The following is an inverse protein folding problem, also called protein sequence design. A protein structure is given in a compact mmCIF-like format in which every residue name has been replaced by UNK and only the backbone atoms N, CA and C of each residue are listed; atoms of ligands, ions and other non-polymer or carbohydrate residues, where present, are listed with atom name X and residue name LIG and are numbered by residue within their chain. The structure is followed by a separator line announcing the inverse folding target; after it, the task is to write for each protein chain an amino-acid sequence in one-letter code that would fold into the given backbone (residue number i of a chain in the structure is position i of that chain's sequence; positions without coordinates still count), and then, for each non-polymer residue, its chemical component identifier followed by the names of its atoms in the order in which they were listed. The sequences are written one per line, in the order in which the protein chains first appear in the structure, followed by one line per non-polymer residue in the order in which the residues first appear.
data_IF_354109826089
#
_entry.id   IF_354109826089
#
_cell.length_a   1.000
_cell.length_b   1.000
_cell.length_c   1.000
_cell.angle_alpha   90.00
_cell.angle_beta   90.00
_cell.angle_gamma   90.00
#
_symmetry.space_group_name_H-M   'P 1'
#
loop_
_entity.id
_entity.type
_entity.pdbx_description
1 polymer ?
#
# COMPACT_ATOMS: atom_id res chain seq x y z
N UNK A 1 91.15 -27.70 -22.40
CA UNK A 1 90.06 -26.82 -22.09
C UNK A 1 89.68 -26.49 -21.06
N UNK A 2 89.71 -25.43 -20.07
CA UNK A 2 89.55 -25.13 -18.31
C UNK A 2 88.07 -25.04 -18.42
N UNK A 3 87.57 -25.96 -17.52
CA UNK A 3 86.22 -26.49 -17.09
C UNK A 3 85.42 -24.87 -16.45
N UNK A 4 84.95 -24.17 -16.73
CA UNK A 4 84.64 -22.97 -15.43
C UNK A 4 83.69 -24.07 -14.76
N UNK A 5 83.87 -23.29 -13.36
CA UNK A 5 82.86 -24.62 -12.33
C UNK A 5 82.04 -23.37 -12.06
N UNK A 6 80.45 -24.06 -11.69
CA UNK A 6 79.76 -23.19 -11.81
C UNK A 6 79.89 -21.84 -10.60
N UNK A 7 80.98 -22.11 -9.68
CA UNK A 7 81.15 -21.73 -8.46
C UNK A 7 81.86 -20.40 -8.80
N UNK A 8 82.86 -20.13 -9.86
CA UNK A 8 83.57 -19.08 -10.33
C UNK A 8 82.24 -18.35 -10.95
N UNK A 9 81.45 -18.86 -11.66
CA UNK A 9 80.68 -18.00 -11.97
C UNK A 9 79.44 -16.83 -11.21
N UNK A 10 79.45 -17.59 -9.96
CA UNK A 10 78.64 -16.75 -8.71
C UNK A 10 79.71 -16.37 -7.78
N UNK A 11 81.04 -16.51 -8.02
CA UNK A 11 82.24 -15.66 -7.70
C UNK A 11 82.25 -14.08 -8.05
N UNK A 12 82.13 -14.26 -9.89
CA UNK A 12 82.05 -13.43 -10.68
C UNK A 12 81.62 -12.56 -10.75
N UNK A 13 79.76 -13.09 -10.69
CA UNK A 13 78.80 -12.19 -10.08
C UNK A 13 78.71 -10.84 -8.67
N UNK A 14 79.46 -11.87 -7.38
CA UNK A 14 79.66 -11.28 -6.34
C UNK A 14 80.58 -10.45 -6.04
N UNK A 15 81.45 -10.31 -7.16
CA UNK A 15 82.40 -9.44 -7.44
C UNK A 15 81.91 -7.82 -7.85
N UNK A 16 80.84 -7.90 -8.80
CA UNK A 16 80.49 -6.51 -9.31
C UNK A 16 79.81 -6.20 -8.18
N UNK A 17 79.14 -7.18 -7.48
CA UNK A 17 78.33 -6.07 -6.15
C UNK A 17 79.06 -5.80 -5.34
N UNK A 18 80.49 -5.51 -5.35
CA UNK A 18 81.51 -4.88 -3.81
C UNK A 18 81.91 -3.21 -4.74
N UNK A 19 81.31 -2.87 -5.61
CA UNK A 19 81.22 -1.62 -5.76
C UNK A 19 80.62 -0.75 -5.64
N UNK A 20 80.64 0.05 -4.67
CA UNK A 20 79.57 1.35 -4.14
C UNK A 20 78.43 1.33 -5.26
N UNK A 21 78.83 2.11 -6.39
CA UNK A 21 77.91 2.46 -7.77
C UNK A 21 77.13 1.11 -8.39
N UNK A 22 77.75 -0.19 -8.34
CA UNK A 22 76.96 -1.38 -8.47
C UNK A 22 75.48 -1.57 -7.91
N UNK A 23 75.93 -1.29 -6.15
CA UNK A 23 74.52 -1.74 -5.51
C UNK A 23 74.06 -0.19 -5.80
N UNK A 24 74.36 0.68 -5.75
CA UNK A 24 73.84 1.86 -6.53
C UNK A 24 72.37 1.65 -7.68
N UNK A 25 73.49 1.51 -8.96
CA UNK A 25 72.37 1.00 -10.13
C UNK A 25 71.36 -0.05 -9.71
N UNK A 26 71.95 -1.48 -9.45
CA UNK A 26 70.79 -2.73 -9.14
C UNK A 26 69.97 -2.17 -8.05
N UNK A 27 70.06 -1.35 -7.02
CA UNK A 27 69.08 -0.52 -6.02
C UNK A 27 67.93 0.35 -7.05
N UNK A 28 68.70 1.27 -8.20
CA UNK A 28 67.69 1.99 -9.05
C UNK A 28 67.09 1.07 -9.53
N UNK A 29 67.75 -0.20 -10.97
CA UNK A 29 67.56 -0.66 -11.50
C UNK A 29 65.88 -1.33 -10.46
N UNK A 30 66.14 -1.81 -9.73
CA UNK A 30 64.84 -2.78 -9.17
C UNK A 30 64.13 -1.43 -8.62
N UNK A 31 64.14 -0.13 -8.20
CA UNK A 31 63.25 0.65 -7.98
C UNK A 31 62.36 1.01 -9.14
N UNK A 32 62.88 1.02 -10.23
CA UNK A 32 62.19 1.35 -11.73
C UNK A 32 61.27 0.55 -11.90
N UNK A 33 61.96 -1.02 -11.10
CA UNK A 33 61.51 -1.75 -12.34
C UNK A 33 59.93 -2.24 -11.23
N UNK A 34 59.77 -1.55 -9.76
CA UNK A 34 58.71 -1.19 -9.22
C UNK A 34 57.90 -0.58 -9.30
N UNK A 35 58.24 0.45 -9.45
CA UNK A 35 57.60 1.99 -10.04
C UNK A 35 56.70 1.69 -11.23
N UNK A 36 57.30 0.66 -12.31
CA UNK A 36 56.77 0.30 -13.72
C UNK A 36 55.70 -0.76 -12.88
N UNK A 37 56.01 -1.64 -12.11
CA UNK A 37 55.36 -2.44 -11.90
C UNK A 37 53.61 -2.30 -11.26
N UNK A 38 54.34 -1.31 -10.31
CA UNK A 38 52.96 0.07 -9.82
C UNK A 38 52.07 0.57 -9.97
N UNK A 39 53.26 1.47 -11.58
CA UNK A 39 52.20 2.25 -12.47
C UNK A 39 51.41 1.56 -13.42
N UNK A 40 51.95 0.05 -13.64
CA UNK A 40 50.55 -1.07 -14.69
C UNK A 40 49.77 -1.53 -13.62
N UNK A 41 49.89 -1.71 -12.73
CA UNK A 41 48.70 -1.95 -11.46
C UNK A 41 47.83 -0.91 -11.36
N UNK A 42 48.40 0.35 -11.34
CA UNK A 42 47.23 1.61 -11.24
C UNK A 42 46.50 1.75 -12.79
N UNK A 43 47.22 1.56 -13.26
CA UNK A 43 46.36 1.43 -15.06
C UNK A 43 45.90 0.25 -14.68
N UNK A 44 46.13 -0.83 -15.06
CA UNK A 44 44.75 -1.78 -14.93
C UNK A 44 43.70 -1.81 -14.06
N UNK A 45 43.84 -1.32 -13.08
CA UNK A 45 43.03 -0.95 -11.98
C UNK A 45 42.31 0.17 -12.02
N UNK A 46 42.74 1.25 -12.92
CA UNK A 46 41.43 2.31 -13.36
C UNK A 46 41.41 2.11 -14.64
N UNK A 47 41.52 1.25 -14.96
CA UNK A 47 41.30 0.71 -16.50
C UNK A 47 40.48 -0.02 -16.95
N UNK A 48 39.38 -0.52 -16.31
CA UNK A 48 38.03 -1.72 -16.16
C UNK A 48 37.27 -0.88 -17.45
N UNK A 49 36.83 -2.17 -18.38
CA UNK A 49 35.76 -1.90 -19.83
C UNK A 49 34.70 -1.18 -18.86
N UNK A 50 34.08 -0.25 -19.00
CA UNK A 50 32.89 -0.19 -18.58
C UNK A 50 31.82 -0.86 -18.85
N UNK A 51 30.98 -1.62 -17.63
CA UNK A 51 29.94 -2.55 -17.85
C UNK A 51 29.09 -1.75 -18.88
N UNK A 52 28.65 -2.36 -19.91
CA UNK A 52 27.46 -2.49 -21.13
C UNK A 52 26.02 -2.57 -20.61
N UNK A 53 24.96 -1.80 -20.75
CA UNK A 53 23.89 -2.55 -20.27
C UNK A 53 22.97 -2.31 -21.47
N UNK A 54 22.09 -2.76 -22.19
CA UNK A 54 21.13 -2.55 -23.10
C UNK A 54 19.67 -1.82 -22.22
N UNK A 55 19.29 -0.73 -23.13
CA UNK A 55 18.06 -0.03 -22.53
C UNK A 55 17.01 -0.98 -22.57
N UNK A 56 15.89 -0.82 -21.46
CA UNK A 56 14.55 -1.71 -22.20
C UNK A 56 13.64 -0.98 -22.45
N UNK A 57 12.72 -1.22 -22.90
CA UNK A 57 11.72 -0.72 -23.68
C UNK A 57 10.39 -0.18 -22.00
N UNK A 58 10.35 1.09 -21.70
CA UNK A 58 9.62 1.10 -20.53
C UNK A 58 8.23 1.81 -20.79
N UNK A 59 8.61 2.29 -22.13
CA UNK A 59 6.85 3.50 -22.81
C UNK A 59 5.65 3.00 -22.85
N UNK A 60 5.10 3.59 -22.17
CA UNK A 60 3.08 3.11 -22.11
C UNK A 60 3.26 1.95 -20.72
N UNK A 61 4.55 1.95 -20.33
CA UNK A 61 4.76 1.48 -18.33
C UNK A 61 4.02 2.43 -17.40
N UNK A 62 3.86 1.69 -16.42
CA UNK A 62 3.47 2.37 -14.75
C UNK A 62 5.44 2.85 -14.67
N UNK A 63 5.74 3.60 -14.11
CA UNK A 63 6.96 3.99 -13.99
C UNK A 63 7.50 3.10 -12.47
N UNK A 64 6.03 2.98 -11.14
CA UNK A 64 6.24 2.21 -10.64
C UNK A 64 6.47 0.62 -10.49
N UNK A 65 6.26 0.01 -11.55
CA UNK A 65 6.28 -1.43 -12.23
C UNK A 65 8.02 -1.52 -12.53
N UNK A 66 8.13 -0.55 -13.00
CA UNK A 66 9.36 -0.73 -13.95
C UNK A 66 10.90 -0.29 -13.27
N UNK A 67 10.68 0.37 -11.97
CA UNK A 67 11.94 1.02 -10.69
C UNK A 67 12.71 0.25 -10.73
N UNK A 68 12.49 -0.91 -9.92
CA UNK A 68 13.03 -1.84 -9.82
C UNK A 68 14.07 -2.36 -10.55
N UNK A 69 13.61 -2.73 -12.03
CA UNK A 69 13.64 -3.38 -13.28
C UNK A 69 14.90 -2.50 -13.45
N UNK A 70 15.16 -0.89 -13.64
CA UNK A 70 15.88 -0.17 -13.88
C UNK A 70 16.94 -0.15 -13.21
N UNK A 71 16.97 -0.43 -11.82
CA UNK A 71 17.84 0.18 -10.92
C UNK A 71 18.48 -0.85 -10.84
N UNK A 72 18.36 -2.37 -11.17
CA UNK A 72 19.11 -3.63 -11.04
C UNK A 72 19.67 -3.92 -12.49
N UNK A 73 19.19 -3.69 -13.56
CA UNK A 73 19.98 -3.23 -14.99
C UNK A 73 21.41 -2.59 -14.58
N UNK A 74 21.29 -1.59 -13.37
CA UNK A 74 22.47 -0.59 -13.64
C UNK A 74 22.13 1.00 -14.18
N UNK A 75 20.58 1.28 -14.33
CA UNK A 75 20.57 2.17 -15.02
C UNK A 75 19.55 3.79 -14.08
N UNK A 76 19.91 4.93 -14.05
CA UNK A 76 19.45 6.41 -13.16
C UNK A 76 18.37 6.69 -13.49
N UNK A 77 17.13 6.72 -13.54
CA UNK A 77 16.16 7.21 -13.82
C UNK A 77 16.17 8.81 -13.47
N UNK A 78 15.62 9.28 -14.10
CA UNK A 78 15.46 10.93 -14.55
C UNK A 78 14.08 11.09 -14.60
N UNK A 79 13.49 11.42 -13.85
CA UNK A 79 12.07 12.00 -14.27
C UNK A 79 11.42 13.51 -14.73
N UNK A 80 11.05 13.43 -15.69
CA UNK A 80 9.88 14.85 -16.23
C UNK A 80 8.66 14.53 -16.28
N UNK A 81 7.73 15.49 -15.86
CA UNK A 81 6.57 15.17 -15.62
C UNK A 81 6.21 16.18 -17.07
N UNK A 82 4.83 15.21 -17.67
CA UNK A 82 4.09 16.51 -18.64
C UNK A 82 2.57 15.91 -18.37
N UNK A 83 2.31 16.81 -18.31
CA UNK A 83 0.65 17.56 -18.04
C UNK A 83 -0.09 16.57 -18.99
N UNK A 84 -1.21 15.74 -19.09
CA UNK A 84 -1.88 15.42 -20.02
C UNK A 84 -3.12 14.85 -19.33
N UNK A 85 -4.65 15.44 -19.78
CA UNK A 85 -5.75 15.11 -19.30
C UNK A 85 -6.42 13.69 -19.81
N UNK A 86 -5.74 12.89 -20.64
CA UNK A 86 -6.66 11.41 -21.23
C UNK A 86 -6.05 10.08 -20.76
N UNK A 87 -4.57 10.54 -19.89
CA UNK A 87 -3.92 9.48 -19.62
C UNK A 87 -3.13 9.30 -17.87
N UNK A 88 -3.45 8.25 -17.26
CA UNK A 88 -3.41 7.86 -15.82
C UNK A 88 -2.02 8.42 -15.77
N UNK A 89 -2.10 8.92 -14.53
CA UNK A 89 -1.22 9.35 -13.78
C UNK A 89 0.05 8.11 -14.03
N UNK A 90 1.26 8.65 -13.99
CA UNK A 90 2.57 7.52 -13.26
C UNK A 90 2.80 6.95 -14.94
N UNK A 91 2.26 7.04 -15.99
CA UNK A 91 2.82 6.19 -17.27
C UNK A 91 3.78 7.19 -18.11
N UNK A 92 4.80 6.11 -18.62
CA UNK A 92 6.27 6.69 -19.14
C UNK A 92 5.22 6.85 -20.52
N UNK A 93 5.47 8.18 -20.88
CA UNK A 93 4.89 8.72 -22.31
C UNK A 93 5.98 8.71 -23.19
N UNK A 94 7.66 8.68 -22.68
CA UNK A 94 8.46 8.87 -23.99
C UNK A 94 10.05 8.44 -22.46
N UNK A 95 11.04 8.23 -23.11
CA UNK A 95 11.95 7.76 -22.44
C UNK A 95 13.21 7.84 -23.48
N UNK A 96 14.47 8.43 -23.19
CA UNK A 96 15.95 8.64 -23.57
C UNK A 96 17.12 8.03 -22.57
N UNK A 97 17.89 7.37 -23.53
CA UNK A 97 18.07 7.23 -24.69
C UNK A 97 16.43 6.10 -25.30
N UNK A 98 17.13 5.84 -26.36
CA UNK A 98 16.04 5.00 -27.36
C UNK A 98 16.06 3.04 -26.99
N UNK A 99 14.94 3.01 -26.70
CA UNK A 99 14.48 1.49 -26.38
C UNK A 99 15.91 0.46 -27.19
N UNK A 100 16.82 0.03 -26.66
CA UNK A 100 17.37 -1.31 -27.13
C UNK A 100 18.89 -0.79 -27.71
N UNK A 101 18.91 0.86 -27.18
CA UNK A 101 20.06 1.23 -27.38
C UNK A 101 21.38 0.68 -26.27
N UNK A 102 22.90 0.83 -26.41
CA UNK A 102 23.82 0.26 -25.25
C UNK A 102 24.34 1.40 -24.75
N UNK A 103 24.19 1.72 -23.44
CA UNK A 103 25.32 2.25 -22.49
C UNK A 103 25.78 2.10 -21.60
N UNK A 104 26.52 2.89 -21.15
CA UNK A 104 27.27 2.19 -19.58
C UNK A 104 26.51 2.01 -18.68
N UNK A 105 27.01 1.35 -18.01
CA UNK A 105 26.34 1.09 -16.18
C UNK A 105 26.18 2.40 -15.44
N UNK A 106 25.34 2.44 -15.13
CA UNK A 106 25.28 4.05 -14.18
C UNK A 106 24.62 5.23 -14.73
N UNK A 107 24.19 4.86 -15.95
CA UNK A 107 23.82 5.89 -17.14
C UNK A 107 22.42 6.49 -16.98
N UNK A 108 22.29 7.93 -17.16
CA UNK A 108 20.80 8.44 -16.67
C UNK A 108 20.09 8.24 -17.98
N UNK A 109 18.97 7.43 -17.64
CA UNK A 109 17.54 7.34 -18.67
C UNK A 109 16.57 8.48 -18.67
N UNK A 110 16.46 9.08 -18.71
CA UNK A 110 15.49 9.92 -18.90
C UNK A 110 13.63 9.82 -19.05
N UNK A 111 13.08 9.75 -18.57
CA UNK A 111 11.62 9.15 -18.48
C UNK A 111 10.83 10.79 -18.54
N UNK A 112 9.97 10.63 -19.49
CA UNK A 112 8.68 11.59 -19.61
C UNK A 112 7.31 10.90 -19.02
N UNK A 113 7.00 11.41 -17.90
CA UNK A 113 6.03 10.49 -17.18
C UNK A 113 4.61 11.53 -17.51
N UNK A 114 3.19 10.81 -17.97
CA UNK A 114 2.24 11.57 -17.38
C UNK A 114 2.01 11.63 -16.34
N UNK A 115 1.07 12.85 -15.82
CA UNK A 115 0.69 13.55 -14.84
C UNK A 115 -0.55 14.42 -15.53
N UNK A 116 -1.57 13.26 -14.82
CA UNK A 116 -3.04 13.71 -15.02
C UNK A 116 -3.20 15.24 -13.74
N UNK A 117 -3.54 16.27 -14.78
CA UNK A 117 -3.82 17.80 -14.28
C UNK A 117 -4.99 17.86 -14.13
N UNK A 118 -6.24 16.76 -13.99
CA UNK A 118 -7.48 16.61 -13.40
C UNK A 118 -7.50 17.44 -12.27
N UNK A 119 -8.12 18.37 -12.11
CA UNK A 119 -8.92 19.27 -11.23
C UNK A 119 -10.65 19.65 -10.93
N UNK A 120 -10.44 18.40 -9.80
CA UNK A 120 -11.74 19.28 -9.37
C UNK A 120 -12.67 19.25 -8.50
N UNK A 121 -13.72 20.30 -8.30
CA UNK A 121 -14.15 21.12 -7.60
C UNK A 121 -14.98 20.32 -6.10
N UNK A 122 -13.94 20.68 -4.82
CA UNK A 122 -13.98 19.92 -3.82
C UNK A 122 -15.40 20.02 -3.09
N UNK A 123 -15.71 18.90 -2.98
CA UNK A 123 -17.26 18.27 -2.63
C UNK A 123 -17.62 18.60 -0.86
N UNK A 124 -18.71 19.18 -0.97
CA UNK A 124 -19.02 19.29 0.66
C UNK A 124 -19.36 18.31 1.47
N UNK A 125 -18.46 18.04 2.27
CA UNK A 125 -18.80 17.35 3.19
C UNK A 125 -18.97 17.49 4.72
N UNK A 126 -19.34 18.73 4.77
CA UNK A 126 -19.40 19.42 6.42
C UNK A 126 -21.11 19.71 7.20
N UNK A 127 -21.48 18.95 7.91
CA UNK A 127 -22.70 18.26 8.18
C UNK A 127 -23.00 17.03 7.93
N UNK A 128 -22.38 16.10 7.13
CA UNK A 128 -22.18 14.94 7.05
C UNK A 128 -21.97 13.42 7.57
N UNK A 129 -22.33 12.78 8.53
CA UNK A 129 -21.92 11.97 9.64
C UNK A 129 -20.68 11.35 8.85
N UNK A 130 -19.32 10.93 9.35
CA UNK A 130 -18.40 10.74 9.01
C UNK A 130 -18.17 9.57 7.99
N UNK A 131 -18.63 8.11 8.34
CA UNK A 131 -18.77 7.24 7.20
C UNK A 131 -19.69 7.95 5.56
N UNK A 132 -20.31 8.78 6.01
CA UNK A 132 -20.94 8.86 4.33
C UNK A 132 -20.16 9.76 3.62
N UNK A 133 -19.37 10.65 4.70
CA UNK A 133 -18.47 11.83 3.80
C UNK A 133 -17.38 10.89 3.61
N UNK A 134 -16.23 10.19 4.28
CA UNK A 134 -15.54 9.51 3.88
C UNK A 134 -16.16 8.55 2.24
N UNK A 135 -17.49 7.66 2.26
CA UNK A 135 -18.12 6.99 0.93
C UNK A 135 -18.11 8.38 -0.11
N UNK A 136 -18.58 9.55 -0.14
CA UNK A 136 -18.89 10.43 -1.01
C UNK A 136 -17.63 10.68 -1.44
N UNK A 137 -16.72 11.14 -0.55
CA UNK A 137 -15.37 11.53 -1.18
C UNK A 137 -14.54 10.60 -2.15
N UNK A 138 -14.85 8.94 -1.35
CA UNK A 138 -14.51 7.99 -2.07
C UNK A 138 -14.98 7.70 -3.98
N UNK A 139 -16.40 8.18 -3.83
CA UNK A 139 -17.26 7.66 -5.12
C UNK A 139 -17.63 8.53 -5.42
N UNK A 140 -16.61 9.65 -6.01
CA UNK A 140 -17.53 11.11 -6.87
C UNK A 140 -17.23 10.33 -8.45
N UNK A 141 -18.27 10.91 -8.78
CA UNK A 141 -18.72 10.84 -9.91
C UNK A 141 -18.90 12.18 -11.01
N UNK A 142 -17.57 11.91 -11.94
CA UNK A 142 -17.22 13.15 -12.84
C UNK A 142 -16.92 12.67 -14.41
N UNK A 143 -17.86 13.09 -14.89
CA UNK A 143 -17.25 12.84 -16.99
C UNK A 143 -17.21 11.71 -16.76
N UNK A 144 -18.15 10.34 -16.41
CA UNK A 144 -18.17 9.23 -16.42
C UNK A 144 -17.00 8.51 -16.16
N UNK A 145 -16.38 8.80 -15.11
CA UNK A 145 -15.02 7.93 -14.25
C UNK A 145 -15.72 8.40 -12.61
N UNK A 146 -15.19 6.95 -11.78
CA UNK A 146 -15.41 7.25 -10.47
C UNK A 146 -13.97 7.72 -10.04
N UNK A 147 -13.89 8.74 -9.45
CA UNK A 147 -13.19 9.67 -8.53
C UNK A 147 -12.72 9.23 -7.28
N UNK A 148 -11.49 9.03 -6.62
CA UNK A 148 -11.53 8.78 -5.17
C UNK A 148 -10.78 9.87 -5.02
N UNK A 149 -10.75 10.38 -3.63
CA UNK A 149 -10.32 11.30 -2.84
C UNK A 149 -10.01 10.88 -1.61
N UNK A 150 -8.57 10.88 -1.44
CA UNK A 150 -8.04 10.19 -0.54
C UNK A 150 -8.15 11.40 1.22
N UNK A 151 -8.45 10.86 2.27
CA UNK A 151 -8.61 11.32 3.53
C UNK A 151 -7.65 11.74 3.92
N UNK A 152 -6.88 12.65 4.83
CA UNK A 152 -5.56 12.95 5.09
C UNK A 152 -6.20 12.48 6.90
N UNK A 153 -5.77 13.69 7.73
CA UNK A 153 -5.95 13.76 9.07
C UNK A 153 -7.29 13.98 9.25
N UNK A 154 -8.26 13.13 10.06
CA UNK A 154 -9.45 13.26 10.86
C UNK A 154 -9.01 13.65 12.54
N UNK A 155 -9.32 14.83 12.72
CA UNK A 155 -9.32 15.54 13.96
C UNK A 155 -10.50 15.26 14.65
N UNK A 156 -10.73 15.37 15.91
CA UNK A 156 -12.23 15.17 17.14
C UNK A 156 -12.11 16.44 17.92
N UNK A 157 -13.20 17.09 17.69
CA UNK A 157 -13.32 18.51 18.92
C UNK A 157 -14.73 17.97 19.40
N UNK A 158 -14.70 18.25 20.60
CA UNK A 158 -16.31 18.22 21.53
C UNK A 158 -17.18 19.35 20.69
N UNK A 159 -18.08 19.14 20.69
CA UNK A 159 -18.97 20.23 20.27
C UNK A 159 -20.85 20.10 20.88
N UNK A 160 -21.20 20.59 21.58
CA UNK A 160 -22.00 20.70 21.73
C UNK A 160 -23.25 21.05 20.53
N UNK A 161 -23.06 22.19 19.58
CA UNK A 161 -23.82 22.21 18.76
C UNK A 161 -24.19 21.42 17.60
N UNK A 162 -23.20 20.13 17.55
CA UNK A 162 -22.89 19.37 16.26
C UNK A 162 -22.51 17.80 16.81
N UNK A 163 -23.95 17.41 16.22
CA UNK A 163 -24.14 15.65 17.10
C UNK A 163 -22.75 15.18 16.71
N UNK A 164 -22.69 13.68 17.47
CA UNK A 164 -21.06 13.04 17.40
C UNK A 164 -21.10 12.39 15.98
N UNK A 165 -19.78 11.91 15.85
CA UNK A 165 -19.21 11.68 14.44
C UNK A 165 -19.78 12.68 13.52
N UNK A 166 -20.05 14.12 13.11
CA UNK A 166 -20.51 14.47 12.39
C UNK A 166 -19.63 15.45 11.74
N UNK A 167 -18.79 15.78 10.48
CA UNK A 167 -17.87 16.54 10.09
C UNK A 167 -18.32 18.17 10.56
N UNK A 168 -17.92 18.56 11.20
CA UNK A 168 -17.82 19.88 11.56
C UNK A 168 -16.84 21.28 10.69
N UNK A 169 -16.01 20.27 9.80
CA UNK A 169 -14.67 21.30 8.97
C UNK A 169 -14.41 20.20 8.18
N UNK A 170 -14.13 20.75 6.74
CA UNK A 170 -13.32 20.31 5.96
C UNK A 170 -12.06 21.00 5.07
N UNK A 171 -10.95 20.30 4.91
CA UNK A 171 -9.66 21.27 3.86
C UNK A 171 -9.37 20.08 3.14
N UNK A 172 -9.36 20.15 1.92
CA UNK A 172 -9.82 21.66 1.13
C UNK A 172 -11.34 22.08 0.73
N UNK A 173 -11.64 23.66 1.21
CA UNK A 173 -12.89 23.80 1.57
C UNK A 173 -14.24 23.05 0.39
N UNK A 174 -15.09 23.77 0.44
CA UNK A 174 -15.79 23.42 -0.83
C UNK A 174 -16.54 24.03 -1.63
N UNK A 175 -16.23 23.57 -2.91
CA UNK A 175 -15.85 23.94 -4.25
C UNK A 175 -14.37 24.99 -4.58
N UNK A 176 -13.64 24.40 -3.71
CA UNK A 176 -12.06 25.02 -3.83
C UNK A 176 -11.79 23.65 -4.79
N UNK A 177 -10.74 24.11 -6.13
CA UNK A 177 -10.19 23.38 -7.23
C UNK A 177 -9.11 22.44 -6.80
N UNK A 178 -9.33 21.31 -6.87
CA UNK A 178 -8.32 20.20 -5.97
C UNK A 178 -7.66 19.62 -7.15
N UNK A 179 -6.18 18.94 -6.99
CA UNK A 179 -6.02 17.93 -7.76
C UNK A 179 -6.17 16.89 -7.12
N UNK A 180 -6.22 15.76 -7.80
CA UNK A 180 -6.39 13.72 -7.41
C UNK A 180 -5.77 13.72 -5.80
N UNK A 181 -4.35 13.54 -5.96
CA UNK A 181 -3.49 13.48 -5.05
C UNK A 181 -3.46 14.60 -3.83
N UNK A 182 -4.45 15.46 -3.54
CA UNK A 182 -4.29 16.30 -2.56
C UNK A 182 -5.80 15.81 -1.72
N UNK A 183 -4.48 15.66 -0.70
CA UNK A 183 -5.59 14.79 1.09
C UNK A 183 -6.36 15.71 1.64
N UNK A 184 -7.64 15.15 2.22
CA UNK A 184 -8.92 15.91 2.49
C UNK A 184 -8.97 15.35 3.86
N UNK A 185 -8.55 16.71 4.55
CA UNK A 185 -8.49 16.51 6.51
C UNK A 185 -9.83 16.96 6.70
N UNK A 186 -10.36 16.18 7.99
CA UNK A 186 -11.65 16.40 8.40
C UNK A 186 -11.92 16.85 9.96
N UNK A 187 -12.40 17.99 10.46
CA UNK A 187 -12.75 18.02 11.63
C UNK A 187 -13.81 17.25 11.66
N UNK A 188 -14.42 16.56 12.81
CA UNK A 188 -15.27 15.79 13.44
C UNK A 188 -15.67 16.22 14.72
N UNK A 189 -16.97 16.27 15.09
CA UNK A 189 -17.58 16.40 16.39
C UNK A 189 -17.12 14.55 16.82
N UNK A 190 -16.98 15.13 18.35
CA UNK A 190 -17.12 13.75 19.22
C UNK A 190 -18.28 13.97 19.99
N UNK A 191 -19.04 14.93 19.78
CA UNK A 191 -20.07 14.84 20.37
C UNK A 191 -20.29 16.21 21.29
N UNK A 192 -21.11 16.43 22.43
CA UNK A 192 -20.82 17.02 23.98
C UNK A 192 -19.71 16.09 24.75
N UNK A 193 -19.85 16.38 25.99
CA UNK A 193 -19.03 15.85 26.90
C UNK A 193 -19.96 14.73 27.29
N UNK A 194 -21.08 14.45 27.11
CA UNK A 194 -22.10 13.64 27.38
C UNK A 194 -22.22 12.24 26.85
N UNK A 195 -22.34 11.52 27.85
CA UNK A 195 -22.61 10.12 27.05
C UNK A 195 -22.93 9.62 25.36
N UNK A 196 -22.19 9.08 24.77
CA UNK A 196 -22.47 8.76 23.68
C UNK A 196 -23.86 8.19 23.43
N UNK A 197 -24.38 8.28 22.27
CA UNK A 197 -25.64 8.01 21.71
C UNK A 197 -25.89 7.11 21.09
N UNK A 198 -26.88 6.38 19.98
CA UNK A 198 -27.23 5.31 19.12
C UNK A 198 -27.24 6.14 17.88
N UNK A 199 -26.30 6.35 16.84
CA UNK A 199 -26.27 7.22 15.44
C UNK A 199 -27.42 6.31 14.67
N UNK A 200 -28.00 7.13 13.63
CA UNK A 200 -28.94 7.01 12.55
C UNK A 200 -28.52 6.00 11.60
N UNK A 201 -28.25 4.42 11.91
CA UNK A 201 -28.01 3.64 10.68
C UNK A 201 -29.06 2.84 10.05
N UNK A 202 -30.26 2.61 10.48
CA UNK A 202 -31.34 2.16 9.93
C UNK A 202 -31.43 2.82 8.52
N UNK A 203 -31.77 1.83 7.66
CA UNK A 203 -31.51 1.88 6.03
C UNK A 203 -29.99 2.08 5.53
N UNK A 204 -29.07 2.02 6.42
CA UNK A 204 -27.44 2.41 5.66
C UNK A 204 -26.99 0.85 5.82
N UNK A 205 -26.06 0.79 4.91
CA UNK A 205 -25.09 0.01 4.58
C UNK A 205 -24.55 -0.33 5.36
N UNK A 206 -24.28 -1.64 6.11
CA UNK A 206 -23.42 -2.47 7.02
C UNK A 206 -22.07 -2.01 6.99
N UNK A 207 -21.51 -1.97 5.63
CA UNK A 207 -19.90 -1.79 6.06
C UNK A 207 -19.52 -0.12 6.26
N UNK A 208 -20.72 0.48 6.28
CA UNK A 208 -20.69 1.87 6.29
C UNK A 208 -20.61 2.41 7.63
N UNK A 209 -21.84 1.42 8.46
CA UNK A 209 -22.37 1.40 9.97
C UNK A 209 -21.62 0.88 11.10
N UNK A 210 -20.44 -0.08 10.12
CA UNK A 210 -20.09 -1.09 11.19
C UNK A 210 -18.72 -0.16 11.81
N UNK A 211 -17.84 0.49 11.27
CA UNK A 211 -16.67 1.28 11.72
C UNK A 211 -17.25 2.83 12.80
N UNK A 212 -18.34 2.97 12.61
CA UNK A 212 -18.94 4.11 13.10
C UNK A 212 -19.54 3.55 14.55
N UNK A 213 -20.18 2.34 14.80
CA UNK A 213 -20.12 1.83 15.96
C UNK A 213 -18.95 1.55 16.46
N UNK A 214 -18.54 0.93 16.22
CA UNK A 214 -16.53 0.95 16.70
C UNK A 214 -16.34 1.83 16.90
N UNK A 215 -16.59 2.88 16.87
CA UNK A 215 -15.69 4.20 17.16
C UNK A 215 -16.35 4.70 18.25
N UNK A 216 -17.64 4.36 18.96
CA UNK A 216 -18.36 4.24 20.21
C UNK A 216 -17.98 3.44 21.04
N UNK A 217 -16.73 2.60 20.80
CA UNK A 217 -16.29 1.86 21.54
C UNK A 217 -17.39 0.84 21.93
N UNK A 218 -18.23 0.16 21.12
CA UNK A 218 -19.60 -1.15 21.42
C UNK A 218 -19.28 -1.97 20.82
N UNK A 219 -19.38 -3.39 20.99
CA UNK A 219 -19.42 -4.49 20.09
C UNK A 219 -21.12 -4.80 19.39
N UNK A 220 -20.81 -5.56 18.17
CA UNK A 220 -21.59 -5.25 17.29
C UNK A 220 -22.42 -6.44 17.24
N UNK A 221 -23.51 -7.38 17.49
CA UNK A 221 -23.94 -8.12 16.87
C UNK A 221 -24.73 -8.29 15.90
N UNK A 222 -24.45 -9.32 15.02
CA UNK A 222 -25.73 -9.26 13.40
C UNK A 222 -26.78 -10.50 14.32
N UNK A 223 -28.21 -9.67 13.40
CA UNK A 223 -28.90 -10.65 13.24
C UNK A 223 -29.42 -10.85 11.72
N UNK A 224 -29.73 -12.14 10.98
CA UNK A 224 -29.95 -11.35 8.95
C UNK A 224 -31.43 -12.03 9.08
N UNK A 225 -31.80 -10.82 8.45
CA UNK A 225 -33.03 -11.02 7.87
C UNK A 225 -32.98 -11.15 6.49
N UNK A 226 -33.61 -11.71 6.32
CA UNK A 226 -33.46 -12.56 4.87
C UNK A 226 -34.77 -12.04 3.46
N UNK A 227 -34.10 -11.34 2.64
CA UNK A 227 -34.91 -10.54 1.37
C UNK A 227 -34.59 -11.26 -0.01
N UNK A 228 -35.29 -11.31 -0.45
CA UNK A 228 -35.62 -11.56 -2.37
C UNK A 228 -35.45 -10.49 -2.77
N UNK A 229 -34.90 -9.14 -2.14
CA UNK A 229 -34.47 -8.21 -3.21
C UNK A 229 -32.94 -8.02 -2.62
N UNK A 230 -32.51 -8.26 -3.87
CA UNK A 230 -30.44 -8.25 -4.05
C UNK A 230 -30.04 -6.77 -3.68
N UNK A 231 -30.90 -5.55 -4.18
CA UNK A 231 -30.49 -4.46 -3.84
C UNK A 231 -30.69 -4.07 -2.50
N UNK A 232 -31.46 -4.83 -1.66
CA UNK A 232 -31.29 -4.46 -0.05
C UNK A 232 -30.33 -5.28 1.10
N UNK A 233 -29.46 -5.80 -0.02
CA UNK A 233 -28.61 -6.83 1.02
C UNK A 233 -27.80 -5.93 1.74
N UNK A 234 -27.04 -6.33 2.53
CA UNK A 234 -26.25 -5.46 3.43
C UNK A 234 -26.70 -4.45 4.18
N UNK A 235 -28.05 -3.99 3.90
CA UNK A 235 -28.74 -2.67 4.35
C UNK A 235 -29.16 -3.23 5.86
N UNK A 236 -29.07 -2.13 7.40
CA UNK A 236 -29.49 -2.16 8.31
C UNK A 236 -31.08 -1.92 7.98
N UNK A 237 -31.58 -3.33 8.76
CA UNK A 237 -33.22 -3.17 8.95
C UNK A 237 -33.68 -2.70 10.30
N UNK A 238 -33.00 -2.99 11.01
CA UNK A 238 -33.53 -2.82 12.33
C UNK A 238 -31.96 -2.59 13.53
N UNK A 239 -31.84 -2.00 14.63
CA UNK A 239 -30.89 -1.82 15.32
C UNK A 239 -31.84 -1.59 16.97
N UNK A 240 -30.66 -2.86 18.06
CA UNK A 240 -31.56 -2.52 19.24
C UNK A 240 -29.93 -1.69 20.02
N UNK A 241 -29.35 -0.67 20.79
CA UNK A 241 -30.41 0.13 21.00
C UNK A 241 -30.97 1.02 19.70
N UNK A 242 -31.86 1.79 19.82
CA UNK A 242 -33.02 1.93 18.77
C UNK A 242 -31.91 4.06 18.85
N UNK A 243 -31.97 4.53 17.38
CA UNK A 243 -31.17 5.52 17.22
C UNK A 243 -31.78 7.02 18.33
N UNK A 244 -30.43 7.39 18.73
CA UNK A 244 -30.54 8.68 19.95
C UNK A 244 -30.13 7.78 21.67
N UNK A 245 -31.12 7.01 21.10
CA UNK A 245 -30.46 5.87 22.73
C UNK A 245 -28.95 6.28 23.42
N UNK A 246 -28.74 5.91 24.27
CA UNK A 246 -27.66 6.13 25.07
C UNK A 246 -26.66 4.63 24.96
N UNK A 247 -25.77 5.29 24.35
CA UNK A 247 -24.35 4.01 24.27
C UNK A 247 -23.69 3.57 25.75
N UNK A 248 -23.60 2.59 26.22
CA UNK A 248 -22.27 2.54 27.26
C UNK A 248 -20.79 2.05 26.57
N UNK A 249 -19.63 2.14 26.66
CA UNK A 249 -18.87 1.68 26.72
C UNK A 249 -18.69 -0.16 26.93
N UNK A 250 -18.65 -0.85 25.86
CA UNK A 250 -18.20 -2.34 26.09
C UNK A 250 -19.70 -2.88 25.89
N UNK A 251 -20.45 -2.07 25.71
CA UNK A 251 -21.96 -2.46 25.14
C UNK A 251 -22.32 -3.24 23.80
N UNK A 252 -22.91 -4.29 23.97
CA UNK A 252 -23.56 -5.21 22.45
C UNK A 252 -24.41 -4.61 22.09
N UNK A 253 -24.34 -3.35 20.57
CA UNK A 253 -25.25 -3.48 19.82
C UNK A 253 -25.38 -4.45 19.12
N UNK A 254 -27.20 -4.63 19.27
CA UNK A 254 -27.66 -6.05 17.46
C UNK A 254 -27.92 -4.94 16.74
N UNK A 255 -27.11 -5.48 15.52
CA UNK A 255 -28.30 -4.84 14.03
C UNK A 255 -28.92 -6.08 13.78
N UNK A 256 -29.59 -5.66 13.08
CA UNK A 256 -30.83 -6.25 11.89
C UNK A 256 -30.48 -6.33 10.55
N UNK A 257 -29.88 -7.04 9.81
CA UNK A 257 -29.12 -6.93 8.41
C UNK A 257 -30.03 -8.05 6.92
N UNK A 258 -30.41 -6.98 6.49
CA UNK A 258 -31.25 -7.72 5.41
C UNK A 258 -30.07 -7.85 4.37
N UNK A 259 -30.54 -9.91 4.49
CA UNK A 259 -29.22 -10.34 3.41
C UNK A 259 -30.42 -11.53 2.32
N UNK A 260 -29.75 -10.93 1.01
CA UNK A 260 -29.96 -12.14 -0.28
C UNK A 260 -29.22 -13.20 0.05
N UNK A 261 -29.80 -14.33 -0.22
CA UNK A 261 -29.63 -15.20 -0.39
C UNK A 261 -28.71 -15.90 -2.05
N UNK A 262 -27.60 -15.23 -1.81
CA UNK A 262 -26.87 -15.37 -3.57
C UNK A 262 -27.05 -16.65 -4.03
N UNK A 263 -27.76 -16.59 -5.14
CA UNK A 263 -27.66 -18.45 -5.97
C UNK A 263 -26.51 -18.19 -7.07
N UNK A 264 -26.05 -17.10 -7.52
CA UNK A 264 -24.85 -16.84 -8.58
C UNK A 264 -23.80 -16.39 -7.48
N UNK A 265 -22.82 -15.66 -7.74
CA UNK A 265 -21.59 -15.78 -7.27
C UNK A 265 -21.36 -14.42 -7.93
N UNK A 266 -21.67 -13.46 -8.04
CA UNK A 266 -21.32 -12.42 -9.06
C UNK A 266 -19.79 -11.19 -8.34
N UNK A 267 -19.03 -10.60 -9.37
CA UNK A 267 -17.81 -9.92 -9.27
C UNK A 267 -18.29 -8.88 -7.94
N UNK A 268 -19.59 -8.67 -7.53
CA UNK A 268 -19.89 -7.65 -6.57
C UNK A 268 -20.93 -7.91 -5.63
N UNK A 269 -20.82 -8.62 -4.01
CA UNK A 269 -22.01 -9.18 -3.91
C UNK A 269 -21.73 -8.52 -1.89
N UNK A 270 -23.18 -9.09 -1.64
CA UNK A 270 -22.76 -9.30 0.36
C UNK A 270 -23.01 -10.94 0.40
N UNK A 271 -21.90 -10.82 1.46
CA UNK A 271 -21.71 -12.39 1.29
C UNK A 271 -22.27 -12.61 3.05
N UNK A 272 -22.52 -13.93 3.60
CA UNK A 272 -22.82 -13.96 5.32
C UNK A 272 -21.60 -14.92 5.53
N UNK A 273 -20.97 -14.09 6.57
CA UNK A 273 -19.91 -15.61 7.30
C UNK A 273 -21.08 -15.99 8.53
N UNK A 274 -20.80 -17.63 8.44
CA UNK A 274 -21.41 -18.33 9.93
C UNK A 274 -20.06 -19.07 10.02
N UNK A 275 -19.54 -19.01 11.22
CA UNK A 275 -18.38 -19.46 12.02
C UNK A 275 -18.92 -19.71 13.58
N UNK A 276 -18.64 -21.13 13.69
CA UNK A 276 -19.11 -21.42 14.90
C UNK A 276 -17.54 -21.61 15.78
N UNK A 277 -17.18 -21.03 17.37
CA UNK A 277 -15.80 -20.93 17.50
C UNK A 277 -15.45 -22.25 17.97
N UNK A 278 -14.60 -22.92 17.74
CA UNK A 278 -14.13 -24.61 18.12
C UNK A 278 -14.06 -24.49 19.51
N UNK A 279 -13.99 -25.67 20.21
CA UNK A 279 -14.07 -26.05 21.69
C UNK A 279 -12.53 -25.87 22.02
N UNK A 280 -11.73 -26.14 21.15
CA UNK A 280 -10.11 -25.83 21.40
C UNK A 280 -9.79 -24.54 21.09
N UNK A 281 -10.34 -23.74 21.01
CA UNK A 281 -9.96 -22.24 20.48
C UNK A 281 -10.07 -21.74 22.36
N UNK A 282 -9.80 -20.52 22.19
CA UNK A 282 -9.90 -19.85 23.51
C UNK A 282 -10.54 -18.59 23.57
N UNK A 283 -10.85 -18.61 25.13
CA UNK A 283 -11.99 -17.23 24.96
C UNK A 283 -10.83 -16.21 25.22
N UNK A 284 -11.79 -14.77 24.04
CA UNK A 284 -10.98 -14.03 23.84
C UNK A 284 -11.95 -12.92 22.78
N UNK A 285 -11.03 -12.16 22.32
CA UNK A 285 -11.48 -11.09 21.01
C UNK A 285 -11.23 -11.74 19.79
N UNK A 286 -12.70 -11.71 19.35
CA UNK A 286 -12.30 -12.63 17.59
C UNK A 286 -13.10 -11.02 16.59
N UNK A 287 -12.16 -11.23 15.91
CA UNK A 287 -12.22 -10.22 14.72
C UNK A 287 -12.08 -10.77 13.34
N UNK A 288 -13.02 -10.39 12.57
CA UNK A 288 -12.90 -10.60 10.89
C UNK A 288 -12.57 -9.91 10.51
N UNK A 289 -11.71 -10.24 9.31
CA UNK A 289 -10.82 -9.43 8.25
C UNK A 289 -10.85 -9.88 6.85
N UNK A 290 -12.00 -8.68 6.01
CA UNK A 290 -12.30 -9.31 4.71
C UNK A 290 -11.27 -8.39 4.09
N UNK A 291 -10.49 -9.16 2.75
CA UNK A 291 -9.42 -9.16 2.37
C UNK A 291 -10.07 -9.07 0.74
N UNK A 292 -10.40 -8.58 -0.21
CA UNK A 292 -10.71 -8.26 -1.13
C UNK A 292 -9.71 -7.46 -2.38
N UNK A 293 -10.38 -7.03 -3.72
CA UNK A 293 -9.28 -6.70 -4.83
C UNK A 293 -9.42 -5.04 -4.25
N UNK A 294 -10.42 -4.62 -3.27
CA UNK A 294 -10.82 -3.02 -2.96
C UNK A 294 -9.29 -3.09 -1.89
N UNK A 295 -9.51 -3.69 -0.43
CA UNK A 295 -8.80 -2.74 0.77
C UNK A 295 -9.42 -4.10 1.64
N UNK A 296 -8.02 -4.46 3.01
CA UNK A 296 -8.74 -5.08 3.87
C UNK A 296 -9.37 -4.36 4.84
N UNK A 297 -10.42 -4.70 5.28
CA UNK A 297 -11.25 -4.29 6.69
C UNK A 297 -11.65 -5.06 7.86
N UNK A 298 -11.77 -4.49 8.92
CA UNK A 298 -12.48 -5.30 10.21
C UNK A 298 -14.29 -5.36 9.66
N UNK A 299 -14.99 -6.38 9.90
CA UNK A 299 -16.07 -6.15 9.74
C UNK A 299 -17.27 -7.30 10.90
N UNK A 300 -16.21 -7.86 11.89
CA UNK A 300 -17.18 -8.10 13.13
C UNK A 300 -15.76 -8.00 14.48
N UNK A 301 -15.96 -7.93 15.47
CA UNK A 301 -15.30 -7.38 16.49
C UNK A 301 -16.23 -7.88 18.02
N UNK A 302 -16.11 -8.89 18.33
CA UNK A 302 -16.61 -9.50 19.69
C UNK A 302 -15.97 -10.37 20.68
N UNK A 303 -15.84 -10.05 22.04
CA UNK A 303 -15.12 -11.11 22.91
C UNK A 303 -16.14 -12.55 22.64
N UNK A 304 -15.52 -13.49 22.17
CA UNK A 304 -16.89 -14.70 22.16
C UNK A 304 -15.79 -15.90 23.19
N UNK A 305 -16.81 -17.34 23.59
CA UNK A 305 -16.12 -18.39 24.40
C UNK A 305 -16.49 -19.03 22.71
N UNK A 306 -15.99 -20.60 23.11
CA UNK A 306 -16.03 -21.28 22.59
C UNK A 306 -17.52 -22.17 22.44
N UNK A 307 -17.69 -22.41 21.41
CA UNK A 307 -19.30 -22.58 21.10
C UNK A 307 -20.43 -21.42 20.25
N UNK A 308 -19.76 -20.09 20.52
CA UNK A 308 -20.57 -18.90 19.93
C UNK A 308 -19.99 -19.14 18.40
N UNK A 309 -21.37 -18.55 18.19
CA UNK A 309 -21.22 -18.37 16.54
C UNK A 309 -20.95 -16.98 16.28
N UNK A 310 -19.78 -16.81 15.45
CA UNK A 310 -19.75 -15.68 14.94
C UNK A 310 -20.65 -15.15 13.46
N UNK A 311 -21.59 -14.89 13.28
CA UNK A 311 -22.59 -14.91 12.20
C UNK A 311 -22.63 -13.40 11.39
N UNK A 312 -21.81 -12.82 10.61
CA UNK A 312 -21.59 -11.31 9.78
C UNK A 312 -21.68 -10.97 8.66
N UNK A 313 -22.52 -10.58 8.17
CA UNK A 313 -22.87 -9.91 6.81
C UNK A 313 -21.69 -8.88 6.22
N UNK A 314 -21.07 -9.05 5.22
CA UNK A 314 -20.05 -8.11 4.76
C UNK A 314 -20.08 -8.40 3.02
N UNK A 315 -19.99 -6.50 2.46
CA UNK A 315 -19.78 -7.10 1.16
C UNK A 315 -18.32 -7.87 0.80
N UNK A 316 -17.97 -7.85 -0.72
CA UNK A 316 -16.73 -8.39 -1.40
C UNK A 316 -17.53 -7.86 -2.74
N UNK A 317 -15.82 -7.38 -3.15
CA UNK A 317 -15.23 -7.24 -4.64
C UNK A 317 -14.31 -7.75 -5.31
N UNK A 318 -14.70 -8.91 -6.10
CA UNK A 318 -13.68 -9.73 -6.15
C UNK A 318 -13.67 -10.64 -5.76
N UNK A 319 -12.47 -11.73 -5.58
CA UNK A 319 -12.52 -12.93 -4.78
C UNK A 319 -11.84 -12.03 -3.72
N UNK A 320 -12.36 -12.92 -2.24
CA UNK A 320 -12.13 -12.39 -1.43
C UNK A 320 -12.02 -13.47 -0.06
N UNK A 321 -10.62 -12.86 0.73
CA UNK A 321 -10.12 -13.97 1.63
C UNK A 321 -10.44 -13.21 3.13
N UNK A 322 -11.63 -14.10 3.68
CA UNK A 322 -11.98 -13.93 4.94
C UNK A 322 -11.14 -13.87 6.40
N UNK A 323 -10.61 -13.44 6.95
CA UNK A 323 -9.28 -13.93 8.07
C UNK A 323 -10.05 -14.06 9.50
N UNK A 324 -10.40 -14.99 10.42
CA UNK A 324 -10.87 -15.03 11.30
C UNK A 324 -9.65 -14.65 12.33
N UNK A 325 -9.26 -13.66 13.33
CA UNK A 325 -9.04 -14.08 14.36
C UNK A 325 -8.80 -14.23 16.05
N UNK A 326 -8.35 -14.56 16.90
CA UNK A 326 -8.45 -14.66 18.30
C UNK A 326 -6.80 -14.29 18.64
N UNK A 327 -7.43 -13.00 19.50
CA UNK A 327 -6.53 -12.35 20.09
C UNK A 327 -4.96 -12.08 19.58
N UNK A 328 -5.67 -11.56 17.71
CA UNK A 328 -4.29 -11.03 17.30
C UNK A 328 -3.51 -12.58 16.35
N UNK A 329 -4.05 -13.42 16.89
CA UNK A 329 -3.66 -14.86 16.26
C UNK A 329 -4.25 -15.29 15.31
N UNK A 330 -4.24 -15.83 13.93
CA UNK A 330 -5.26 -16.10 12.92
C UNK A 330 -5.60 -17.32 13.56
N UNK A 331 -6.92 -17.78 13.40
CA UNK A 331 -7.52 -19.33 13.76
C UNK A 331 -8.47 -19.54 12.63
N UNK A 332 -8.34 -18.85 11.44
CA UNK A 332 -9.47 -19.54 10.11
C UNK A 332 -9.12 -18.59 8.94
N UNK A 333 -8.87 -19.26 7.73
CA UNK A 333 -9.02 -18.05 6.87
C UNK A 333 -10.19 -19.05 5.97
N UNK A 334 -11.02 -18.36 5.39
CA UNK A 334 -11.87 -18.72 4.34
C UNK A 334 -11.57 -17.90 2.92
N UNK A 335 -12.52 -18.77 1.95
CA UNK A 335 -11.98 -17.51 0.30
C UNK A 335 -13.49 -17.92 -0.10
N UNK A 336 -13.72 -16.70 -0.53
CA UNK A 336 -14.84 -16.59 -1.25
C UNK A 336 -14.50 -16.20 -2.20
N UNK A 337 -14.72 -16.91 -3.69
CA UNK A 337 -14.51 -16.72 -4.87
C UNK A 337 -15.37 -16.06 -6.13
N UNK A 338 -15.51 -15.69 -6.91
CA UNK A 338 -16.63 -15.05 -8.18
C UNK A 338 -16.87 -16.40 -8.92
N UNK A 339 -17.89 -16.55 -9.40
CA UNK A 339 -18.07 -17.72 -10.37
C UNK A 339 -17.32 -17.18 -11.80
N UNK A 340 -16.87 -17.91 -12.24
CA UNK A 340 -16.09 -16.57 -13.82
C UNK A 340 -17.85 -17.26 -14.85
N UNK A 341 -17.54 -16.28 -15.29
CA UNK A 341 -18.32 -16.29 -16.60
C UNK A 341 -18.30 -17.03 -17.63
N UNK A 342 -18.96 -18.06 -17.58
CA UNK A 342 -18.71 -19.13 -18.97
C UNK A 342 -19.16 -18.12 -20.17
#
# INVERSE_FOLDING_TARGET
MPKYSLNDIIERSKRWLKHPYSRIAFIIFIAISLYLIVSAIIVVVLTKPEKEVKIPDVIGKRYADVHNSLIRKGLKPQLKFYDVHDIDNDIILRQYPEPGEIVSENSTIRLLVSRSNLTIDMPSVVGMELPFALNKLKNLHLYDKTISLRVGVISYIPSEKTADNVVIDQSPKSGEKIVLDRKVNLLVSSGSATQPVMPKVVGQSVDLCFPLLMSKKVFVSFTVLPTNDMAQSGIIAQVNPQEGQPLTEGQTVTIQVYYYEMKDKPYYAYERLKYTVPGDEGEGLYEVYVSDNKSKRLCYSQNLKPGNIIDCVFHRTGNARVYVMCNKKQVKVLSFDVEEFD
#
